data_IF_226164285737
#
_entry.id   IF_226164285737
#
_cell.length_a   1.000
_cell.length_b   1.000
_cell.length_c   1.000
_cell.angle_alpha   90.00
_cell.angle_beta   90.00
_cell.angle_gamma   90.00
#
_symmetry.space_group_name_H-M   'P 1'
#
loop_
_entity.id
_entity.type
_entity.pdbx_description
1 polymer ?
#
# COMPACT_ATOMS: atom_id res chain seq x y z
N UNK A 1 12.46 -19.01 11.77
CA UNK A 1 13.10 -17.76 10.94
C UNK A 1 12.42 -18.00 9.59
N UNK A 2 11.72 -16.97 9.11
CA UNK A 2 11.41 -16.71 7.54
C UNK A 2 12.24 -16.38 6.88
N UNK A 3 12.72 -17.09 6.00
CA UNK A 3 13.99 -16.93 4.80
C UNK A 3 13.33 -16.14 3.58
N UNK A 4 13.59 -14.94 3.65
CA UNK A 4 12.94 -14.02 2.88
C UNK A 4 14.01 -14.10 1.52
N UNK A 5 13.04 -14.72 0.41
CA UNK A 5 13.82 -14.92 -0.63
C UNK A 5 14.45 -13.24 -1.52
N UNK A 6 15.71 -12.76 -1.50
CA UNK A 6 16.38 -11.53 -1.75
C UNK A 6 16.85 -11.96 -3.29
N UNK A 7 16.51 -10.72 -4.07
CA UNK A 7 17.41 -10.81 -5.02
C UNK A 7 17.99 -9.69 -5.49
N UNK A 8 19.33 -9.48 -5.71
CA UNK A 8 19.99 -8.92 -6.07
C UNK A 8 20.07 -7.67 -7.46
N UNK A 9 19.71 -7.01 -7.57
CA UNK A 9 19.59 -6.16 -8.89
C UNK A 9 20.66 -4.86 -8.73
N UNK A 10 21.41 -4.69 -10.02
CA UNK A 10 22.40 -3.48 -10.56
C UNK A 10 21.67 -2.76 -11.16
N UNK A 11 21.28 -1.40 -10.15
CA UNK A 11 20.80 -0.28 -10.93
C UNK A 11 21.60 0.98 -10.93
N UNK A 12 21.21 2.02 -12.03
CA UNK A 12 21.90 3.11 -12.55
C UNK A 12 20.90 4.25 -11.93
N UNK A 13 21.78 4.58 -11.03
CA UNK A 13 21.06 6.33 -10.13
C UNK A 13 22.34 7.38 -11.39
N UNK A 14 21.43 8.37 -11.21
CA UNK A 14 22.21 9.67 -11.47
C UNK A 14 22.84 10.57 -10.06
N UNK A 15 24.11 10.85 -10.91
CA UNK A 15 24.47 11.63 -9.38
C UNK A 15 24.08 12.23 -8.14
N UNK A 16 22.85 13.05 -8.54
CA UNK A 16 22.19 13.69 -7.28
C UNK A 16 21.64 12.72 -6.81
N UNK A 17 20.68 11.84 -7.42
CA UNK A 17 20.24 10.54 -6.55
C UNK A 17 20.79 9.48 -6.22
N UNK A 18 21.95 9.37 -6.49
CA UNK A 18 23.20 8.56 -5.62
C UNK A 18 23.56 9.19 -4.40
N UNK A 19 24.04 10.58 -4.51
CA UNK A 19 24.26 11.35 -3.21
C UNK A 19 23.28 11.52 -2.21
N UNK A 20 22.14 11.86 -2.65
CA UNK A 20 20.59 11.67 -2.16
C UNK A 20 21.02 10.26 -0.63
N UNK A 21 20.76 9.34 -1.84
CA UNK A 21 20.96 7.66 -1.41
C UNK A 21 22.10 7.51 -0.15
N UNK A 22 23.46 8.12 -0.78
CA UNK A 22 24.38 7.78 0.23
C UNK A 22 24.13 8.78 1.86
N UNK A 23 23.48 9.95 1.54
CA UNK A 23 23.39 10.63 3.03
C UNK A 23 21.72 10.22 3.38
N UNK A 24 21.22 9.71 2.98
CA UNK A 24 20.23 9.13 4.04
C UNK A 24 20.22 7.69 4.01
N UNK A 25 20.62 6.62 3.73
CA UNK A 25 20.69 5.28 3.53
C UNK A 25 21.89 5.04 4.79
N UNK A 26 22.78 5.54 5.37
CA UNK A 26 23.65 5.59 6.33
C UNK A 26 24.43 4.12 5.99
N UNK A 27 24.22 3.10 6.49
CA UNK A 27 25.09 1.99 6.31
C UNK A 27 24.41 0.90 5.43
N UNK A 28 23.12 1.05 4.78
CA UNK A 28 22.27 0.04 4.10
C UNK A 28 21.51 0.57 3.11
N UNK A 29 22.05 0.87 2.15
CA UNK A 29 21.40 1.34 0.97
C UNK A 29 20.19 0.45 0.35
N UNK A 30 20.70 -0.83 0.35
CA UNK A 30 19.95 -1.71 -0.06
C UNK A 30 18.29 -1.69 0.95
N UNK A 31 18.62 -1.91 2.15
CA UNK A 31 17.34 -1.44 3.37
C UNK A 31 16.26 -0.34 2.83
N UNK A 32 17.06 1.23 2.66
CA UNK A 32 16.65 1.93 2.58
C UNK A 32 15.50 1.89 0.90
N UNK A 33 16.05 1.27 -0.08
CA UNK A 33 15.37 1.18 -1.23
C UNK A 33 14.59 0.10 -0.95
N UNK A 34 14.76 -0.82 -0.18
CA UNK A 34 13.42 -1.96 -0.10
C UNK A 34 12.65 -0.94 0.44
N UNK A 35 12.53 -0.38 1.72
CA UNK A 35 11.76 0.57 1.79
C UNK A 35 10.95 1.47 1.71
N UNK A 36 11.88 2.23 0.61
CA UNK A 36 10.52 3.24 -0.20
C UNK A 36 9.79 2.61 -0.87
N UNK A 37 10.46 1.25 -2.06
CA UNK A 37 9.71 0.41 -2.51
C UNK A 37 8.39 0.10 -2.16
N UNK A 38 8.50 -0.43 -0.59
CA UNK A 38 7.46 -1.28 0.23
C UNK A 38 6.64 0.26 0.08
N UNK A 39 6.57 1.88 0.52
CA UNK A 39 6.34 2.73 0.66
C UNK A 39 5.06 3.08 -0.45
N UNK A 40 5.96 2.78 -1.52
CA UNK A 40 5.25 3.44 -3.18
C UNK A 40 4.48 2.44 -3.10
N UNK A 41 5.14 0.85 -3.34
CA UNK A 41 3.54 -0.29 -3.23
C UNK A 41 2.38 0.27 -2.43
N UNK A 42 2.80 0.53 -1.34
CA UNK A 42 1.56 1.13 -0.38
C UNK A 42 0.81 1.91 -1.01
N UNK A 43 2.02 2.94 -1.03
CA UNK A 43 0.83 4.73 -1.94
C UNK A 43 0.10 4.28 -2.98
N UNK A 44 0.55 3.13 -3.87
CA UNK A 44 0.15 2.55 -5.31
C UNK A 44 -1.45 2.21 -4.78
N UNK A 45 -1.19 1.34 -4.16
CA UNK A 45 -2.46 0.80 -3.28
C UNK A 45 -3.50 1.72 -3.04
N UNK A 46 -2.96 2.28 -2.16
CA UNK A 46 -3.85 3.39 -1.12
C UNK A 46 -5.12 4.16 -2.63
N UNK A 47 -4.01 4.35 -3.36
CA UNK A 47 -4.70 4.99 -4.64
C UNK A 47 -5.86 4.30 -4.92
N UNK A 48 -5.71 3.13 -5.69
CA UNK A 48 -6.35 2.55 -6.44
C UNK A 48 -7.42 1.86 -5.80
N UNK A 49 -7.04 1.78 -4.58
CA UNK A 49 -8.66 1.29 -3.24
C UNK A 49 -9.45 2.99 -2.90
N UNK A 50 -8.87 4.26 -3.20
CA UNK A 50 -9.59 5.49 -3.13
C UNK A 50 -10.84 5.42 -4.26
N UNK A 51 -9.72 5.41 -5.59
CA UNK A 51 -10.48 5.34 -7.05
C UNK A 51 -11.71 4.30 -7.15
N UNK A 52 -11.37 3.16 -6.71
CA UNK A 52 -12.27 1.69 -6.77
C UNK A 52 -13.52 2.27 -5.45
N UNK A 53 -12.97 2.73 -4.60
CA UNK A 53 -14.41 3.25 -3.33
C UNK A 53 -15.17 4.59 -3.81
N UNK A 54 -14.01 5.17 -4.79
CA UNK A 54 -15.17 6.42 -5.48
C UNK A 54 -16.06 5.98 -6.30
N UNK A 55 -15.51 5.22 -7.68
CA UNK A 55 -16.33 4.70 -8.12
C UNK A 55 -17.95 3.91 -8.12
N UNK A 56 -17.21 2.81 -6.63
CA UNK A 56 -18.22 2.46 -6.29
C UNK A 56 -19.27 3.57 -5.34
N UNK A 57 -19.00 4.30 -5.02
CA UNK A 57 -19.75 5.65 -4.37
C UNK A 57 -21.10 6.46 -5.29
N UNK A 58 -20.15 6.36 -6.16
CA UNK A 58 -20.80 6.96 -7.60
C UNK A 58 -22.03 5.87 -8.33
N UNK A 59 -21.98 4.28 -8.25
CA UNK A 59 -22.81 3.52 -8.43
C UNK A 59 -24.08 3.34 -7.77
N UNK A 60 -25.04 3.93 -7.94
CA UNK A 60 -26.50 3.53 -7.18
C UNK A 60 -27.06 2.20 -6.91
N UNK A 61 -26.76 1.72 -8.19
CA UNK A 61 -27.10 -0.03 -7.85
C UNK A 61 -26.07 -0.78 -6.50
N UNK A 62 -24.93 -0.15 -6.45
CA UNK A 62 -24.02 -0.82 -5.54
C UNK A 62 -24.37 -0.75 -4.03
N UNK A 63 -24.79 0.69 -4.30
CA UNK A 63 -25.41 1.91 -2.98
C UNK A 63 -26.60 0.83 -2.17
N UNK A 64 -27.49 0.60 -2.98
CA UNK A 64 -28.38 -0.44 -2.65
C UNK A 64 -28.25 -1.53 -2.31
N UNK A 65 -27.42 -2.42 -2.98
CA UNK A 65 -27.05 -3.64 -2.10
C UNK A 65 -26.16 -3.19 -0.88
N UNK A 66 -25.43 -2.59 -1.34
CA UNK A 66 -24.45 -2.14 0.28
C UNK A 66 -25.30 -1.82 1.37
N UNK A 67 -26.67 -0.90 1.43
CA UNK A 67 -27.70 -0.37 2.11
C UNK A 67 -28.49 -2.15 2.76
N UNK A 68 -28.35 -3.26 1.80
CA UNK A 68 -28.91 -3.93 2.43
C UNK A 68 -28.29 -4.89 3.35
N UNK A 69 -26.72 -4.31 3.14
CA UNK A 69 -26.07 -5.37 3.94
C UNK A 69 -25.77 -4.76 5.59
N UNK A 70 -26.34 -3.49 5.30
CA UNK A 70 -26.62 -2.50 7.10
C UNK A 70 -26.82 -3.62 7.95
N UNK A 71 -27.91 -4.13 7.02
CA UNK A 71 -28.62 -5.04 8.14
C UNK A 71 -27.85 -5.96 9.04
N UNK A 72 -26.52 -6.42 8.42
CA UNK A 72 -26.10 -7.19 9.12
C UNK A 72 -25.15 -7.20 9.79
N UNK A 73 -24.81 -5.54 9.67
CA UNK A 73 -23.60 -5.25 10.56
C UNK A 73 -23.46 -5.39 11.81
N UNK A 74 -24.65 -5.44 12.60
CA UNK A 74 -24.12 -6.30 14.56
C UNK A 74 -24.89 -7.51 14.46
N UNK A 75 -24.63 -8.40 13.17
CA UNK A 75 -24.79 -9.92 13.56
C UNK A 75 -23.37 -10.50 14.22
N UNK A 76 -23.62 -10.94 15.22
CA UNK A 76 -22.75 -11.55 16.55
C UNK A 76 -21.93 -10.89 17.19
N UNK A 77 -22.55 -9.42 17.25
CA UNK A 77 -22.41 -8.18 18.66
C UNK A 77 -23.38 -8.75 19.77
N UNK A 78 -22.84 -9.05 20.68
CA UNK A 78 -23.93 -8.94 21.70
C UNK A 78 -24.25 -7.68 22.35
N UNK A 79 -25.61 -7.33 22.43
CA UNK A 79 -25.74 -5.57 22.49
C UNK A 79 -25.76 -6.06 24.37
N UNK A 80 -24.94 -5.53 24.86
CA UNK A 80 -25.28 -4.80 26.10
C UNK A 80 -25.73 -3.46 26.53
#
# INVERSE_FOLDING_TARGET
>A
MRNTMTHRVTITLDAETFAFLNDVASSNRSAYVNQLLKQDRKNFLQAALRKANQEEAEDTNYQEKLQAWESTLSDGLAND
#
